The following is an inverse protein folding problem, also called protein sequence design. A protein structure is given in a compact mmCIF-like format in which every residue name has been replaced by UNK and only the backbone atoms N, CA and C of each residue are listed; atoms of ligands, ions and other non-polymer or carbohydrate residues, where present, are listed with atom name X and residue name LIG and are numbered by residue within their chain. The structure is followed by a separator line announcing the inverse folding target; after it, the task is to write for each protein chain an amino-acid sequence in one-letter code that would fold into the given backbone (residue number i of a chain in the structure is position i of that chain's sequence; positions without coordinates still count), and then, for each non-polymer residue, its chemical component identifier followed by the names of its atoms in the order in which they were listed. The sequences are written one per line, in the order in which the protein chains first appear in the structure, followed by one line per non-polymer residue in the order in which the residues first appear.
data_IF_897181032888
#
_entry.id   IF_897181032888
#
_cell.length_a   1.000
_cell.length_b   1.000
_cell.length_c   1.000
_cell.angle_alpha   90.00
_cell.angle_beta   90.00
_cell.angle_gamma   90.00
#
_symmetry.space_group_name_H-M   'P 1'
#
loop_
_entity.id
_entity.type
_entity.pdbx_description
1 polymer ?
#
# COMPACT_ATOMS: atom_id res chain seq x y z
N UNK A 1 -6.81 6.07 11.12
CA UNK A 1 -6.99 4.73 12.60
C UNK A 1 -8.47 4.86 11.59
N UNK A 2 -9.33 5.02 11.49
CA UNK A 2 -10.87 4.52 10.72
C UNK A 2 -10.85 3.79 9.75
N UNK A 3 -9.73 3.93 8.69
CA UNK A 3 -9.78 3.04 7.56
C UNK A 3 -9.10 1.94 8.19
N UNK A 4 -8.36 1.59 8.62
CA UNK A 4 -7.41 0.43 8.95
C UNK A 4 -7.32 -0.58 10.41
N UNK A 5 -8.25 0.21 11.23
CA UNK A 5 -8.38 0.05 12.74
C UNK A 5 -7.22 -0.38 13.50
N UNK A 6 -5.71 0.49 12.46
CA UNK A 6 -4.55 0.44 13.47
C UNK A 6 -3.62 1.52 13.53
N UNK A 7 -3.27 1.99 14.69
CA UNK A 7 -2.35 3.40 15.05
C UNK A 7 -1.33 3.92 13.64
N UNK A 8 -1.62 5.07 13.46
CA UNK A 8 -0.60 4.92 12.13
C UNK A 8 0.65 5.90 13.05
N UNK A 9 1.90 6.25 12.02
CA UNK A 9 2.63 6.78 12.46
C UNK A 9 2.93 8.12 11.70
N UNK A 10 3.21 9.18 12.64
CA UNK A 10 3.29 10.38 11.37
C UNK A 10 4.70 10.61 10.99
N UNK A 11 4.67 11.00 10.10
CA UNK A 11 5.54 11.49 8.81
C UNK A 11 6.50 12.95 9.54
N UNK A 12 7.46 12.86 9.97
CA UNK A 12 7.57 14.43 9.73
C UNK A 12 9.17 14.85 8.89
N UNK A 13 9.50 16.32 8.30
CA UNK A 13 9.78 16.86 7.82
C UNK A 13 11.07 16.85 8.25
N UNK A 14 12.33 16.43 7.48
CA UNK A 14 13.76 16.28 7.88
C UNK A 14 14.47 17.56 7.19
N UNK A 15 13.65 18.39 6.38
CA UNK A 15 14.38 19.55 5.78
C UNK A 15 13.64 20.87 5.94
N UNK A 16 14.11 22.09 6.03
CA UNK A 16 13.40 23.10 6.08
C UNK A 16 13.21 23.31 4.49
N UNK A 17 11.68 23.59 3.64
CA UNK A 17 11.29 23.56 3.12
C UNK A 17 10.60 25.04 2.75
N UNK A 18 11.55 26.27 2.03
CA UNK A 18 10.55 27.75 2.29
C UNK A 18 9.48 27.58 1.16
N UNK A 19 9.42 26.81 0.35
CA UNK A 19 7.94 26.95 -1.08
C UNK A 19 7.36 26.30 -0.74
N UNK A 20 7.07 25.58 0.35
CA UNK A 20 5.94 24.63 0.73
C UNK A 20 5.27 25.12 2.34
N UNK A 21 6.08 26.46 2.36
CA UNK A 21 6.34 26.47 4.20
C UNK A 21 6.51 25.43 5.38
N UNK A 22 6.91 24.46 4.91
CA UNK A 22 7.28 23.31 6.01
C UNK A 22 9.08 23.58 6.46
N UNK A 23 8.87 23.34 7.91
CA UNK A 23 9.73 23.48 8.80
C UNK A 23 10.47 22.37 9.09
N UNK A 24 11.49 21.73 9.45
CA UNK A 24 12.20 20.58 9.97
C UNK A 24 11.39 20.17 10.95
N UNK A 25 11.13 19.40 11.19
CA UNK A 25 10.38 18.49 12.59
C UNK A 25 8.73 18.85 12.42
N UNK A 26 8.48 19.40 11.79
CA UNK A 26 6.55 19.52 11.03
C UNK A 26 6.47 18.11 10.81
N UNK A 27 4.66 17.60 11.33
CA UNK A 27 4.26 16.61 11.06
C UNK A 27 3.93 17.15 8.99
N UNK A 28 4.56 16.30 8.34
CA UNK A 28 3.56 16.39 6.64
C UNK A 28 2.71 14.72 6.52
N UNK A 29 2.66 14.37 7.28
CA UNK A 29 1.62 13.19 6.59
C UNK A 29 1.82 11.96 7.51
N UNK A 30 1.23 11.27 7.10
CA UNK A 30 0.97 9.40 8.01
C UNK A 30 1.62 8.49 7.41
N UNK A 31 1.86 7.62 7.89
CA UNK A 31 2.00 5.92 7.36
C UNK A 31 1.14 5.35 8.60
N UNK A 32 0.67 3.79 7.82
CA UNK A 32 0.06 2.89 8.06
C UNK A 32 0.89 1.14 7.64
N UNK A 33 1.44 0.60 8.52
CA UNK A 33 2.02 -0.37 8.34
C UNK A 33 1.01 -2.05 8.28
N UNK A 34 0.36 -1.96 7.82
CA UNK A 34 -0.49 -3.29 8.00
C UNK A 34 0.25 -4.47 7.97
N UNK A 35 0.20 -5.83 9.23
CA UNK A 35 1.15 -7.13 9.10
C UNK A 35 -0.18 -8.20 9.20
N UNK A 36 -1.17 -7.96 9.50
CA UNK A 36 -2.46 -9.22 9.91
C UNK A 36 -3.14 -9.25 8.69
N UNK A 37 -3.28 -10.79 7.75
CA UNK A 37 -3.72 -11.18 7.04
C UNK A 37 -5.14 -11.24 6.73
N UNK A 38 -5.48 -10.87 8.12
CA UNK A 38 -7.19 -11.28 7.86
C UNK A 38 -7.95 -9.65 7.92
N UNK A 39 -7.12 -8.46 8.70
CA UNK A 39 -7.15 -6.95 8.31
C UNK A 39 -7.20 -6.68 6.95
N UNK A 40 -5.85 -7.29 6.67
CA UNK A 40 -5.81 -6.67 5.24
C UNK A 40 -6.49 -7.47 3.72
N UNK A 41 -6.69 -8.48 3.88
CA UNK A 41 -7.67 -8.88 3.12
C UNK A 41 -9.03 -8.24 2.83
N UNK A 42 -9.59 -7.79 3.97
CA UNK A 42 -11.00 -6.89 4.29
C UNK A 42 -10.12 -5.62 4.16
N UNK A 43 -9.05 -4.87 4.12
CA UNK A 43 -9.21 -3.63 3.44
C UNK A 43 -8.43 -3.74 2.02
N UNK A 44 -7.84 -4.11 1.64
CA UNK A 44 -7.40 -4.64 0.48
C UNK A 44 -9.01 -4.68 -0.88
N UNK A 45 -9.72 -5.40 -0.19
CA UNK A 45 -10.82 -5.71 -0.92
C UNK A 45 -11.82 -4.19 -1.33
N UNK A 46 -11.91 -3.55 0.10
CA UNK A 46 -12.50 -2.86 0.05
C UNK A 46 -11.90 -1.49 -0.84
N UNK A 47 -10.50 -1.41 -1.01
CA UNK A 47 -9.21 -0.52 -1.61
C UNK A 47 -9.74 -1.16 -3.28
N UNK A 48 -9.65 -1.99 -3.33
CA UNK A 48 -9.70 -2.91 -4.99
C UNK A 48 -11.27 -2.22 -5.18
N UNK A 49 -12.12 -2.28 -4.54
CA UNK A 49 -13.70 -2.13 -5.15
C UNK A 49 -14.02 -0.17 -5.42
N UNK A 50 -13.38 0.46 -4.77
CA UNK A 50 -12.71 1.96 -4.77
C UNK A 50 -12.25 2.31 -5.75
N UNK A 51 -11.31 1.49 -6.57
CA UNK A 51 -11.17 1.35 -7.58
C UNK A 51 -11.78 0.93 -9.23
N UNK A 52 -13.03 0.01 -8.83
CA UNK A 52 -13.84 -0.61 -9.67
C UNK A 52 -13.20 -1.61 -9.89
N UNK A 53 -12.25 -2.43 -9.07
CA UNK A 53 -11.62 -3.62 -9.29
C UNK A 53 -10.88 -3.81 -10.57
N UNK A 54 -10.31 -2.50 -11.19
CA UNK A 54 -9.50 -2.95 -12.42
C UNK A 54 -8.50 -2.09 -12.16
N UNK A 55 -6.97 -2.36 -12.70
CA UNK A 55 -5.83 -1.57 -12.12
C UNK A 55 -4.86 -2.07 -13.44
N UNK A 56 -4.33 -0.61 -14.00
CA UNK A 56 -3.54 -1.21 -15.23
C UNK A 56 -1.90 -2.20 -14.60
N UNK A 57 -1.37 -2.31 -15.65
CA UNK A 57 -0.68 -3.28 -15.56
C UNK A 57 0.70 -2.99 -15.24
N UNK A 58 0.98 -1.69 -15.14
CA UNK A 58 2.64 -1.01 -14.80
C UNK A 58 2.84 -0.73 -13.15
N UNK A 59 1.06 -0.88 -12.57
CA UNK A 59 1.26 -0.73 -10.81
C UNK A 59 1.32 -1.94 -10.58
N UNK A 60 2.14 -2.91 -11.10
CA UNK A 60 2.58 -3.91 -10.42
C UNK A 60 3.95 -3.91 -11.29
N UNK A 61 4.95 -4.00 -10.04
CA UNK A 61 6.58 -4.72 -10.22
C UNK A 61 7.05 -5.69 -10.63
N UNK A 62 8.69 -5.47 -11.35
CA UNK A 62 8.87 -6.83 -11.19
C UNK A 62 9.58 -7.91 -10.45
N UNK A 63 9.11 -6.76 -9.07
CA UNK A 63 9.17 -8.32 -8.27
C UNK A 63 8.28 -8.71 -7.71
N UNK A 64 7.01 -8.13 -8.13
CA UNK A 64 5.46 -8.58 -7.94
C UNK A 64 5.11 -7.78 -6.79
N UNK A 65 5.54 -7.08 -6.76
CA UNK A 65 4.71 -5.22 -5.55
C UNK A 65 3.92 -4.72 -6.47
N UNK A 66 2.51 -4.69 -5.83
CA UNK A 66 1.51 -3.78 -6.45
C UNK A 66 1.28 -2.33 -5.31
N UNK A 67 1.06 -1.52 -6.08
CA UNK A 67 0.64 0.00 -5.90
C UNK A 67 0.19 0.90 -6.83
N UNK A 68 -0.92 1.08 -6.05
CA UNK A 68 -2.30 1.94 -6.48
C UNK A 68 -2.92 3.34 -5.28
N UNK A 69 -3.05 4.64 -5.98
CA UNK A 69 -3.84 5.46 -5.62
C UNK A 69 -5.19 5.86 -5.59
N UNK A 70 -5.71 5.59 -4.30
CA UNK A 70 -7.02 6.27 -3.82
C UNK A 70 -7.44 7.84 -3.76
N UNK A 71 -8.05 8.45 -4.23
CA UNK A 71 -8.37 9.61 -4.47
C UNK A 71 -8.62 10.42 -3.37
N UNK A 72 -9.86 9.35 -3.11
CA UNK A 72 -10.86 10.30 -2.04
C UNK A 72 -11.05 9.19 -1.14
N UNK A 73 -10.97 9.33 0.43
CA UNK A 73 -11.57 8.16 1.21
C UNK A 73 -12.83 7.60 1.07
N UNK A 74 -13.25 8.67 1.14
CA UNK A 74 -14.99 8.44 1.07
C UNK A 74 -16.00 7.16 -0.32
N UNK A 75 -14.61 6.86 -1.46
CA UNK A 75 -14.59 5.65 -2.16
C UNK A 75 -14.78 4.61 -1.49
N UNK A 76 -14.42 4.15 0.21
CA UNK A 76 -14.72 3.45 0.53
C UNK A 76 -16.08 3.54 1.16
N UNK A 77 -16.88 2.28 1.04
CA UNK A 77 -18.52 2.29 1.29
C UNK A 77 -18.61 1.73 2.63
N UNK A 78 -18.23 2.41 3.06
CA UNK A 78 -17.97 2.36 5.10
C UNK A 78 -17.82 3.84 5.87
N UNK A 79 -17.46 4.44 4.79
CA UNK A 79 -16.50 5.95 5.01
C UNK A 79 -17.79 7.23 4.39
N UNK A 80 -18.43 7.49 5.47
CA UNK A 80 -19.12 9.41 5.14
C UNK A 80 -18.47 9.99 5.08
N UNK A 81 -18.69 11.44 4.12
CA UNK A 81 -17.63 12.82 4.26
C UNK A 81 -17.68 13.41 5.89
N UNK A 82 -16.89 13.50 6.18
CA UNK A 82 -16.73 14.69 7.45
C UNK A 82 -15.83 16.06 6.68
N UNK A 83 -16.57 17.18 6.77
CA UNK A 83 -16.33 18.51 6.30
C UNK A 83 -14.97 18.90 7.58
N UNK A 84 -14.98 18.43 9.22
CA UNK A 84 -13.50 18.64 9.55
C UNK A 84 -12.07 18.47 9.00
N UNK A 85 -12.48 16.27 8.78
CA UNK A 85 -11.58 16.48 7.93
C UNK A 85 -10.75 16.74 6.36
N UNK A 86 -11.78 17.07 5.87
CA UNK A 86 -11.49 17.28 4.09
C UNK A 86 -11.47 15.95 3.48
N UNK A 87 -11.39 16.25 2.54
CA UNK A 87 -11.14 15.04 0.95
C UNK A 87 -9.50 15.09 0.90
N UNK A 88 -8.80 13.88 1.41
CA UNK A 88 -7.63 13.33 1.30
C UNK A 88 -7.30 11.99 0.61
N UNK A 89 -6.35 11.88 -0.03
CA UNK A 89 -6.04 10.74 -1.03
C UNK A 89 -5.00 9.58 -0.32
N UNK A 90 -4.96 8.62 -0.93
CA UNK A 90 -4.01 7.75 0.12
C UNK A 90 -2.88 6.99 -1.13
N UNK A 91 -2.06 6.67 -0.74
CA UNK A 91 -1.20 5.47 -1.81
C UNK A 91 -1.11 4.04 -0.63
N UNK A 92 -1.32 2.99 -1.61
CA UNK A 92 -1.38 1.70 -1.06
C UNK A 92 -0.56 1.26 -1.66
N UNK A 93 0.43 0.70 -0.87
CA UNK A 93 1.72 -0.19 -1.53
C UNK A 93 1.37 -1.79 -0.68
N UNK A 94 1.38 -2.83 -1.41
CA UNK A 94 1.41 -4.27 -1.36
C UNK A 94 2.45 -4.79 -1.37
N UNK A 95 2.89 -5.89 -0.83
CA UNK A 95 4.22 -6.29 -1.05
C UNK A 95 4.34 -7.76 -0.93
N UNK A 96 4.04 -8.35 -1.90
CA UNK A 96 4.04 -10.04 -1.66
C UNK A 96 4.92 -10.82 -1.97
N UNK A 97 5.08 -11.90 -0.69
CA UNK A 97 7.07 -12.38 -0.46
C UNK A 97 6.57 -13.85 -0.42
N UNK A 98 7.17 -14.31 -0.79
CA UNK A 98 7.34 -16.00 -0.25
C UNK A 98 7.94 -15.96 1.07
N UNK A 99 7.51 -17.16 1.87
CA UNK A 99 7.80 -16.86 3.30
C UNK A 99 9.34 -17.52 3.62
N UNK A 100 10.17 -17.01 4.06
CA UNK A 100 11.77 -16.74 4.26
C UNK A 100 12.95 -15.73 4.03
N UNK A 101 11.62 -14.37 3.44
CA UNK A 101 12.39 -13.21 3.58
C UNK A 101 12.85 -12.61 4.64
N UNK A 102 12.34 -13.08 5.57
CA UNK A 102 13.24 -12.79 6.84
C UNK A 102 14.99 -12.25 7.29
N UNK A 103 15.57 -13.14 6.58
CA UNK A 103 16.93 -13.84 5.86
C UNK A 103 17.06 -12.26 5.79
N UNK A 104 16.76 -11.81 4.94
CA UNK A 104 17.04 -10.02 4.14
C UNK A 104 16.85 -8.79 4.99
N UNK A 105 16.20 -9.21 6.37
CA UNK A 105 15.61 -8.47 7.28
C UNK A 105 16.40 -8.14 8.60
N UNK A 106 16.56 -9.58 8.79
CA UNK A 106 16.79 -9.74 10.64
C UNK A 106 18.58 -9.25 10.52
N UNK A 107 18.92 -8.92 11.93
CA UNK A 107 19.69 -8.07 12.47
C UNK A 107 21.37 -8.49 12.19
N UNK A 108 20.93 -10.18 12.77
CA UNK A 108 22.44 -11.17 12.78
C UNK A 108 21.90 -11.62 11.36
N UNK A 109 23.77 -12.45 11.16
CA UNK A 109 23.24 -13.21 9.96
C UNK A 109 22.79 -12.84 8.55
N UNK A 110 22.95 -11.64 8.24
CA UNK A 110 21.55 -10.67 7.21
C UNK A 110 22.54 -11.71 5.67
N UNK A 111 21.34 -11.88 4.80
CA UNK A 111 22.10 -12.40 3.56
C UNK A 111 20.88 -12.08 2.92
N UNK A 112 21.37 -11.69 1.19
CA UNK A 112 20.56 -11.70 0.22
C UNK A 112 19.36 -12.81 -0.40
N UNK A 113 18.16 -12.93 -0.48
CA UNK A 113 17.54 -13.96 -1.26
C UNK A 113 17.95 -14.12 -2.54
N UNK A 114 17.60 -15.69 -2.60
CA UNK A 114 17.88 -15.58 -4.37
C UNK A 114 16.94 -15.07 -5.16
N UNK A 115 17.17 -14.86 -6.34
CA UNK A 115 16.21 -14.08 -7.11
C UNK A 115 15.26 -15.43 -7.74
N UNK A 116 15.77 -16.10 -7.57
CA UNK A 116 14.40 -17.36 -8.05
C UNK A 116 13.33 -17.82 -6.85
N UNK A 117 14.03 -16.91 -5.33
CA UNK A 117 12.63 -16.90 -4.38
C UNK A 117 11.85 -15.72 -4.84
N UNK A 118 12.03 -14.90 -5.84
CA UNK A 118 11.06 -13.26 -5.54
C UNK A 118 9.68 -13.99 -6.63
N UNK A 119 8.45 -13.13 -6.07
CA UNK A 119 7.47 -13.46 -7.08
C UNK A 119 7.84 -12.55 -8.40
N UNK A 120 7.46 -13.04 -9.24
CA UNK A 120 7.27 -12.15 -10.56
C UNK A 120 5.98 -11.91 -10.38
N UNK A 121 6.29 -10.50 -11.82
CA UNK A 121 4.79 -9.97 -11.69
C UNK A 121 3.79 -10.38 -12.58
N UNK A 122 4.13 -11.47 -13.27
CA UNK A 122 3.18 -12.86 -13.80
C UNK A 122 2.57 -13.03 -13.13
N UNK A 123 3.03 -13.69 -12.08
CA UNK A 123 2.55 -14.70 -10.84
C UNK A 123 1.89 -13.61 -9.61
N UNK A 124 2.33 -12.64 -9.52
CA UNK A 124 1.50 -11.49 -8.58
C UNK A 124 0.00 -11.04 -9.53
N UNK A 125 -0.05 -11.12 -10.73
CA UNK A 125 -1.19 -10.97 -11.29
C UNK A 125 -1.69 -11.95 -11.47
N UNK A 126 -1.53 -12.67 -11.43
CA UNK A 126 -2.80 -14.31 -11.73
C UNK A 126 -3.18 -14.58 -10.50
N UNK A 127 -2.15 -14.15 -9.41
CA UNK A 127 -2.28 -14.35 -7.74
C UNK A 127 -3.90 -13.12 -7.87
N UNK A 128 -3.91 -11.97 -8.21
CA UNK A 128 -4.85 -10.81 -7.67
C UNK A 128 -6.11 -11.60 -8.28
N UNK A 129 -5.91 -11.70 -9.36
CA UNK A 129 -6.83 -12.27 -10.55
C UNK A 129 -7.88 -13.39 -9.81
N UNK A 130 -6.90 -14.05 -9.36
CA UNK A 130 -8.09 -15.60 -8.57
C UNK A 130 -7.89 -14.87 -7.28
N UNK A 131 -7.67 -14.20 -6.60
CA UNK A 131 -8.32 -14.14 -5.04
C UNK A 131 -8.78 -12.69 -4.65
N UNK A 132 -8.76 -11.96 -5.58
CA UNK A 132 -9.82 -10.43 -6.02
C UNK A 132 -10.53 -9.80 -6.99
N UNK A 133 -10.46 -11.26 -8.05
CA UNK A 133 -11.29 -11.14 -8.64
C UNK A 133 -10.98 -9.72 -9.61
N UNK A 134 -9.97 -9.34 -9.59
CA UNK A 134 -9.28 -7.75 -10.57
C UNK A 134 -9.09 -7.96 -11.76
N UNK A 135 -9.85 -7.07 -12.82
CA UNK A 135 -9.59 -6.74 -14.08
C UNK A 135 -7.91 -6.10 -14.48
N UNK A 136 -7.19 -6.60 -15.01
CA UNK A 136 -6.23 -5.98 -15.39
C UNK A 136 -5.42 -5.17 -16.39
N UNK A 137 -5.69 -4.44 -16.94
CA UNK A 137 -5.88 -3.77 -18.03
C UNK A 137 -4.20 -3.67 -18.79
N UNK A 138 -4.09 -4.05 -20.28
CA UNK A 138 -2.82 -3.89 -20.47
C UNK A 138 -2.66 -2.61 -21.37
N UNK A 139 -1.80 -2.09 -21.31
CA UNK A 139 -1.89 -0.77 -22.17
C UNK A 139 -0.28 -1.28 -22.82
#
# INVERSE_FOLDING_TARGET
TLLTGMTPVRTISRTTNRDLKVREGSPIGCKVTMRNQEKIAVFLKNALWARDNTLPAYNFDAQGNLSFGVADYTDFAELKYDPEIGIYGMDINVVLERPGHRVSRRRKRKHSVNSSHWVSQSESQDWFREKYGITIMEE
#
